data_IF_031810826400
#
_entry.id   IF_031810826400
#
_cell.length_a   1.000
_cell.length_b   1.000
_cell.length_c   1.000
_cell.angle_alpha   90.00
_cell.angle_beta   90.00
_cell.angle_gamma   90.00
#
_symmetry.space_group_name_H-M   'P 1'
#
loop_
_entity.id
_entity.type
_entity.pdbx_description
1 polymer ?
#
# COMPACT_ATOMS: atom_id res chain seq x y z
N UNK A 1 -1.47 -36.90 6.30
CA UNK A 1 -1.54 -36.47 5.71
C UNK A 1 -2.92 -35.23 5.81
N UNK A 2 -2.35 -34.14 5.26
CA UNK A 2 -2.94 -32.84 5.73
C UNK A 2 -4.25 -32.68 4.82
N UNK A 3 -5.40 -32.92 5.43
CA UNK A 3 -6.69 -32.87 4.22
C UNK A 3 -6.44 -31.25 3.55
N UNK A 4 -6.14 -31.39 2.25
CA UNK A 4 -5.97 -30.32 1.07
C UNK A 4 -7.16 -29.31 1.84
N UNK A 5 -7.55 -28.07 2.55
CA UNK A 5 -8.53 -27.81 2.58
C UNK A 5 -8.97 -27.15 0.72
N UNK A 6 -10.23 -26.82 0.21
CA UNK A 6 -10.31 -26.78 -0.70
C UNK A 6 -10.43 -24.70 -0.74
N UNK A 7 -9.54 -24.38 -1.59
CA UNK A 7 -9.27 -22.77 -1.89
C UNK A 7 -10.41 -22.05 -2.57
N UNK A 8 -10.95 -20.89 -1.96
CA UNK A 8 -11.85 -20.56 -3.06
C UNK A 8 -11.44 -19.96 -4.51
N UNK A 9 -11.60 -20.79 -4.91
CA UNK A 9 -11.18 -20.25 -6.30
C UNK A 9 -12.35 -20.06 -7.09
N UNK A 10 -13.61 -19.84 -6.78
CA UNK A 10 -14.19 -18.42 -7.49
C UNK A 10 -13.85 -17.06 -6.73
N UNK A 11 -13.63 -17.13 -5.86
CA UNK A 11 -13.11 -15.72 -4.84
C UNK A 11 -11.79 -15.41 -6.18
N UNK A 12 -10.70 -16.30 -6.05
CA UNK A 12 -10.14 -15.87 -6.83
C UNK A 12 -9.67 -16.26 -8.39
N UNK A 13 -10.73 -16.10 -9.09
CA UNK A 13 -11.02 -16.43 -10.36
C UNK A 13 -11.69 -15.46 -11.00
N UNK A 14 -12.76 -14.93 -10.02
CA UNK A 14 -13.74 -14.38 -10.38
C UNK A 14 -13.72 -12.77 -9.48
N UNK A 15 -13.61 -12.85 -8.12
CA UNK A 15 -13.66 -11.42 -7.40
C UNK A 15 -12.45 -10.83 -7.69
N UNK A 16 -11.08 -11.11 -7.77
CA UNK A 16 -9.96 -10.82 -7.39
C UNK A 16 -9.39 -9.87 -9.03
N UNK A 17 -9.65 -10.72 -10.19
CA UNK A 17 -9.69 -10.17 -11.10
C UNK A 17 -10.98 -9.09 -11.43
N UNK A 18 -11.96 -9.02 -11.25
CA UNK A 18 -13.16 -8.28 -10.98
C UNK A 18 -13.18 -6.76 -10.28
N UNK A 19 -11.96 -6.89 -8.93
CA UNK A 19 -11.09 -5.63 -8.03
C UNK A 19 -10.04 -5.11 -9.01
N UNK A 20 -9.08 -5.88 -9.42
CA UNK A 20 -8.27 -5.19 -10.67
C UNK A 20 -8.62 -4.46 -11.49
N UNK A 21 -10.14 -4.82 -12.39
CA UNK A 21 -10.79 -4.45 -13.34
C UNK A 21 -11.05 -2.43 -12.52
N UNK A 22 -11.50 -2.93 -12.07
CA UNK A 22 -12.38 -1.73 -11.29
C UNK A 22 -11.03 -0.67 -10.89
N UNK A 23 -10.08 -1.17 -10.00
CA UNK A 23 -8.89 -0.68 -9.40
C UNK A 23 -8.18 0.10 -10.75
N UNK A 24 -8.09 -0.26 -11.77
CA UNK A 24 -7.38 -0.19 -13.14
C UNK A 24 -8.16 1.40 -13.93
N UNK A 25 -9.27 0.63 -13.93
CA UNK A 25 -10.03 1.54 -14.33
C UNK A 25 -10.06 3.07 -14.13
N UNK A 26 -10.42 3.07 -12.01
CA UNK A 26 -10.22 4.56 -11.97
C UNK A 26 -9.36 5.05 -11.63
N UNK A 27 -8.02 4.62 -11.77
CA UNK A 27 -6.53 4.75 -11.87
C UNK A 27 -6.09 5.56 -13.04
N UNK A 28 -6.72 4.88 -13.88
CA UNK A 28 -6.71 5.39 -15.40
C UNK A 28 -7.07 6.71 -15.07
N UNK A 29 -8.66 6.74 -14.85
CA UNK A 29 -9.51 8.26 -14.78
C UNK A 29 -8.73 9.25 -14.11
N UNK A 30 -8.28 8.91 -12.93
CA UNK A 30 -7.33 9.94 -12.38
C UNK A 30 -6.20 10.22 -12.93
N UNK A 31 -5.52 9.49 -13.45
CA UNK A 31 -4.15 9.42 -14.28
C UNK A 31 -4.24 11.05 -15.32
N UNK A 32 -5.51 10.51 -16.20
CA UNK A 32 -6.05 11.06 -16.95
C UNK A 32 -6.48 12.82 -16.58
N UNK A 33 -7.18 12.43 -15.65
CA UNK A 33 -7.26 14.04 -14.95
C UNK A 33 -6.27 14.74 -14.46
N UNK A 34 -5.00 14.18 -14.41
CA UNK A 34 -3.62 14.84 -13.22
C UNK A 34 -2.94 15.18 -14.16
N UNK A 35 -3.25 14.57 -15.93
CA UNK A 35 -2.58 15.20 -16.86
C UNK A 35 -3.06 16.39 -17.65
N UNK A 36 -4.54 16.96 -17.70
CA UNK A 36 -5.14 17.30 -17.99
C UNK A 36 -4.83 18.63 -16.45
N UNK A 37 -4.38 18.76 -15.21
CA UNK A 37 -4.07 19.75 -14.64
C UNK A 37 -2.53 20.65 -15.03
N UNK A 38 -2.22 21.93 -14.61
CA UNK A 38 -1.12 22.81 -14.89
C UNK A 38 0.23 21.76 -14.32
N UNK A 39 1.50 21.92 -14.21
CA UNK A 39 2.59 21.73 -13.69
C UNK A 39 2.94 22.67 -13.40
N UNK A 40 2.58 23.75 -12.68
CA UNK A 40 2.80 24.90 -12.61
C UNK A 40 4.11 24.73 -11.28
N UNK A 41 4.95 26.08 -11.42
CA UNK A 41 6.31 25.91 -10.39
C UNK A 41 5.80 25.67 -8.66
N UNK A 42 6.39 24.81 -7.95
CA UNK A 42 5.61 25.02 -6.91
C UNK A 42 7.26 25.25 -5.75
N UNK A 43 7.41 25.32 -4.67
CA UNK A 43 8.64 25.74 -3.94
C UNK A 43 8.42 24.37 -2.68
N UNK A 44 9.33 23.57 -2.49
CA UNK A 44 9.32 22.37 -1.50
C UNK A 44 10.05 22.59 -0.50
N UNK A 45 9.96 23.34 0.98
CA UNK A 45 10.75 22.92 2.17
C UNK A 45 10.87 22.15 2.43
N UNK A 46 12.43 22.09 2.80
CA UNK A 46 13.04 20.99 3.75
C UNK A 46 13.22 21.11 5.25
N UNK A 47 13.02 20.30 6.42
CA UNK A 47 13.45 21.15 7.70
C UNK A 47 14.47 21.42 7.90
N UNK A 48 15.58 21.74 7.24
CA UNK A 48 17.02 22.34 7.59
C UNK A 48 16.38 23.46 6.90
N UNK A 49 15.47 24.47 6.83
CA UNK A 49 15.57 25.57 5.63
C UNK A 49 16.03 25.31 4.34
N UNK A 50 16.54 24.59 3.79
CA UNK A 50 16.41 24.29 1.91
C UNK A 50 14.94 24.34 1.55
N UNK A 51 14.98 25.17 0.48
CA UNK A 51 13.83 25.56 -0.81
C UNK A 51 14.43 24.34 -1.93
N UNK A 52 13.73 23.65 -2.10
CA UNK A 52 13.67 22.79 -3.39
C UNK A 52 12.50 23.29 -4.38
N UNK A 53 13.01 23.61 -6.21
CA UNK A 53 12.23 23.76 -6.76
C UNK A 53 11.67 22.81 -7.57
N UNK A 54 10.15 22.77 -7.71
CA UNK A 54 9.40 21.04 -8.21
C UNK A 54 8.14 21.67 -9.34
N UNK A 55 7.80 20.92 -9.78
CA UNK A 55 6.48 20.93 -10.68
C UNK A 55 5.34 20.62 -10.03
N UNK A 56 4.41 21.45 -9.95
CA UNK A 56 3.04 20.46 -9.55
C UNK A 56 2.54 19.50 -9.93
N UNK A 57 1.86 18.48 -9.23
CA UNK A 57 1.68 17.22 -10.19
C UNK A 57 2.27 16.30 -10.70
N UNK A 58 3.73 16.41 -10.37
CA UNK A 58 5.25 16.29 -11.58
C UNK A 58 5.84 15.55 -10.82
N UNK A 59 6.51 16.61 -9.89
CA UNK A 59 7.79 15.87 -8.55
C UNK A 59 6.90 15.31 -7.55
N UNK A 60 7.41 14.04 -6.89
CA UNK A 60 6.94 13.50 -5.86
C UNK A 60 8.77 13.41 -4.89
N UNK A 61 7.75 13.21 -3.61
CA UNK A 61 8.45 13.58 -2.33
C UNK A 61 9.71 12.21 -2.38
N UNK A 62 9.88 10.94 -3.84
CA UNK A 62 11.12 10.45 -3.78
C UNK A 62 11.67 10.88 -4.86
N UNK A 63 11.57 11.75 -5.68
CA UNK A 63 12.23 12.40 -6.24
C UNK A 63 13.60 13.95 -5.60
N UNK A 64 12.93 14.10 -4.65
CA UNK A 64 13.52 15.01 -3.69
C UNK A 64 14.38 14.39 -2.67
N UNK A 65 13.80 13.29 -2.45
CA UNK A 65 15.01 12.33 -1.73
C UNK A 65 15.90 11.82 -2.59
N UNK A 66 15.68 11.70 -3.81
CA UNK A 66 17.20 10.87 -4.44
C UNK A 66 17.76 12.37 -4.97
N UNK A 67 17.18 13.61 -4.76
CA UNK A 67 17.74 15.23 -4.89
C UNK A 67 18.97 14.95 -3.84
N UNK A 68 18.13 14.70 -2.51
CA UNK A 68 19.47 15.03 -1.97
C UNK A 68 20.31 13.82 -1.35
N UNK A 69 20.14 12.73 -1.60
CA UNK A 69 21.29 11.29 -1.58
C UNK A 69 20.87 10.50 -2.27
N UNK A 70 21.64 9.44 -2.68
CA UNK A 70 21.55 8.41 -3.23
C UNK A 70 21.05 7.53 -2.26
N UNK A 71 20.87 8.01 -0.82
CA UNK A 71 20.95 6.85 0.46
C UNK A 71 19.75 7.10 0.89
N UNK A 72 19.12 8.20 0.90
CA UNK A 72 17.83 8.85 1.42
C UNK A 72 17.00 8.46 0.22
N UNK A 73 17.18 8.33 -1.00
CA UNK A 73 16.51 8.38 -1.97
C UNK A 73 16.58 6.22 -1.75
N UNK A 74 17.34 5.88 -1.73
CA UNK A 74 17.11 4.44 -1.50
C UNK A 74 16.36 3.99 -0.26
N UNK A 75 16.62 4.53 1.00
CA UNK A 75 16.33 4.24 2.19
C UNK A 75 14.59 5.09 2.82
N UNK A 76 14.05 6.08 1.79
CA UNK A 76 13.12 6.97 2.82
C UNK A 76 11.85 5.60 2.14
N UNK A 77 10.76 5.58 3.10
CA UNK A 77 9.53 5.14 3.68
C UNK A 77 8.49 5.52 3.15
N UNK A 78 8.63 6.94 3.67
CA UNK A 78 7.27 7.20 3.95
C UNK A 78 7.74 9.19 3.78
N UNK A 79 6.69 10.24 3.29
CA UNK A 79 6.67 11.22 3.64
C UNK A 79 5.69 11.71 4.43
N UNK A 80 5.85 12.96 4.72
CA UNK A 80 4.72 13.95 5.59
C UNK A 80 4.83 15.45 4.95
N UNK A 81 3.54 16.01 4.10
CA UNK A 81 3.72 16.68 3.07
C UNK A 81 3.04 17.81 4.39
N UNK A 82 2.98 19.06 4.84
CA UNK A 82 2.27 19.71 5.65
C UNK A 82 1.69 18.98 6.39
N UNK A 83 2.54 18.55 7.45
CA UNK A 83 2.03 17.64 8.72
C UNK A 83 1.29 16.43 8.31
N UNK A 84 0.45 16.15 7.06
CA UNK A 84 0.06 14.54 6.91
C UNK A 84 0.93 13.97 5.84
N UNK A 85 1.19 12.44 6.32
CA UNK A 85 1.73 11.34 5.80
C UNK A 85 1.27 11.21 3.98
N UNK A 86 2.17 10.96 3.17
CA UNK A 86 2.29 10.84 1.90
C UNK A 86 3.20 9.96 1.41
N UNK A 87 2.68 9.20 0.59
CA UNK A 87 3.35 7.88 -0.52
C UNK A 87 4.72 8.94 -1.27
N UNK A 88 5.38 8.34 -1.07
CA UNK A 88 6.80 8.41 -1.92
C UNK A 88 6.85 9.13 -3.30
N UNK A 89 5.81 7.95 -4.21
CA UNK A 89 5.38 8.62 -5.64
C UNK A 89 4.60 9.45 -5.56
N UNK A 90 3.82 9.39 -4.58
CA UNK A 90 2.25 10.63 -5.13
C UNK A 90 3.15 11.98 -4.98
N UNK A 91 2.22 12.25 -6.36
CA UNK A 91 2.95 13.89 -6.82
C UNK A 91 2.60 14.82 -5.61
N UNK A 92 3.12 16.13 -5.27
CA UNK A 92 2.68 17.19 -5.11
C UNK A 92 1.78 18.13 -5.75
N UNK A 93 1.21 18.95 -4.49
CA UNK A 93 -0.22 19.50 -5.01
C UNK A 93 -0.09 20.52 -5.24
N UNK A 94 0.93 21.62 -4.40
CA UNK A 94 1.60 23.08 -4.31
C UNK A 94 2.53 23.12 -3.09
N UNK A 95 3.11 24.41 -2.98
CA UNK A 95 4.19 24.88 -2.12
C UNK A 95 3.97 23.29 -0.94
N UNK A 96 4.92 23.41 -0.44
CA UNK A 96 4.79 22.36 0.57
C UNK A 96 6.04 22.30 1.93
N UNK A 97 5.57 21.95 2.92
CA UNK A 97 7.13 21.57 3.93
C UNK A 97 6.68 20.39 3.58
N UNK A 98 8.30 19.83 3.37
CA UNK A 98 8.85 18.01 2.86
C UNK A 98 9.17 17.39 4.32
N UNK A 99 8.66 16.50 5.03
CA UNK A 99 9.52 15.88 5.73
C UNK A 99 9.44 14.12 5.16
N UNK A 100 11.13 13.15 5.21
CA UNK A 100 11.44 12.17 4.22
C UNK A 100 11.71 11.36 5.83
N UNK A 101 11.29 10.07 5.61
CA UNK A 101 10.85 9.34 6.93
C UNK A 101 11.58 7.99 6.36
N UNK A 102 12.83 7.39 6.92
CA UNK A 102 13.40 6.39 6.77
C UNK A 102 13.08 5.57 8.09
N UNK A 103 13.47 3.99 8.32
CA UNK A 103 13.06 2.85 9.26
C UNK A 103 13.72 3.48 10.83
N UNK A 104 14.15 4.55 10.99
CA UNK A 104 15.08 4.78 12.05
C UNK A 104 13.82 5.73 13.23
N UNK A 105 13.04 6.13 12.22
CA UNK A 105 11.88 6.86 12.29
C UNK A 105 10.44 5.78 12.69
N UNK A 106 9.30 6.33 13.88
CA UNK A 106 8.14 5.89 13.97
C UNK A 106 7.76 5.72 12.64
N UNK A 107 7.32 7.25 11.76
CA UNK A 107 6.25 6.82 10.68
C UNK A 107 7.06 6.33 9.70
N UNK A 108 7.92 6.22 9.49
CA UNK A 108 9.20 4.86 8.52
C UNK A 108 8.45 3.34 9.01
N UNK A 109 9.02 3.56 10.40
CA UNK A 109 8.79 1.69 11.08
C UNK A 109 7.35 1.44 10.57
N UNK A 110 6.55 2.27 10.90
CA UNK A 110 4.98 2.36 10.85
C UNK A 110 4.19 1.89 9.62
N UNK A 111 5.33 2.44 8.68
CA UNK A 111 4.88 2.40 6.80
C UNK A 111 5.72 1.28 6.59
N UNK A 112 6.43 0.83 7.33
CA UNK A 112 6.77 -0.99 6.81
C UNK A 112 6.35 -1.57 7.14
N UNK A 113 6.29 -1.62 8.34
CA UNK A 113 5.09 -3.13 9.19
C UNK A 113 3.54 -3.01 8.16
N UNK A 114 3.09 -2.33 8.08
CA UNK A 114 2.24 -2.08 7.59
C UNK A 114 2.00 -2.79 5.95
N UNK A 115 2.99 -1.97 5.36
CA UNK A 115 3.19 -2.64 3.98
C UNK A 115 3.83 -4.11 3.89
N UNK A 116 4.10 -5.02 5.01
CA UNK A 116 4.76 -6.08 5.54
C UNK A 116 3.21 -6.81 5.86
N UNK A 117 2.26 -5.87 6.65
CA UNK A 117 1.09 -6.96 6.52
C UNK A 117 0.11 -7.04 5.44
N UNK A 118 0.42 -5.91 4.44
CA UNK A 118 -0.27 -6.09 3.09
C UNK A 118 0.23 -7.40 2.28
N UNK A 119 2.10 -7.48 2.17
CA UNK A 119 1.93 -8.51 1.86
C UNK A 119 1.93 -9.94 2.31
N UNK A 120 1.68 -10.27 3.77
CA UNK A 120 1.40 -11.16 4.43
C UNK A 120 0.04 -11.51 3.79
N UNK A 121 -0.85 -10.35 3.63
CA UNK A 121 -2.61 -10.97 3.75
C UNK A 121 -2.31 -11.01 1.97
N UNK A 122 -2.22 -10.52 0.98
CA UNK A 122 -1.67 -11.23 -0.23
C UNK A 122 -0.88 -12.76 -0.42
N UNK A 123 -0.54 -12.76 0.46
CA UNK A 123 -0.03 -14.57 0.18
C UNK A 123 -1.03 -15.56 1.06
N UNK A 124 -1.76 -14.67 2.01
CA UNK A 124 -3.01 -15.85 2.46
C UNK A 124 -3.79 -15.73 1.59
N UNK A 125 -4.49 -14.54 1.12
CA UNK A 125 -5.50 -14.67 0.13
C UNK A 125 -5.30 -15.69 -1.13
N UNK A 126 -3.96 -15.67 -1.52
CA UNK A 126 -3.42 -16.46 -2.71
C UNK A 126 -3.30 -17.74 -2.55
N UNK A 127 -3.07 -17.95 -1.50
CA UNK A 127 -2.83 -19.55 -0.62
C UNK A 127 -4.08 -20.05 -0.85
N UNK A 128 -4.94 -19.09 0.59
CA UNK A 128 -6.21 -20.19 1.04
C UNK A 128 -6.99 -19.72 0.23
N UNK A 129 -7.53 -18.32 -0.46
CA UNK A 129 -8.42 -17.97 -0.69
C UNK A 129 -9.30 -17.12 0.45
N UNK A 130 -8.70 -16.56 1.32
CA UNK A 130 -9.04 -16.55 2.50
C UNK A 130 -10.09 -14.78 2.10
N UNK A 131 -10.75 -14.73 3.65
CA UNK A 131 -11.23 -13.18 3.34
C UNK A 131 -10.14 -12.14 4.36
N UNK A 132 -10.07 -11.26 4.00
CA UNK A 132 -9.05 -10.04 4.59
C UNK A 132 -9.67 -9.33 5.57
N UNK A 133 -9.56 -9.33 6.49
CA UNK A 133 -10.19 -8.18 7.69
C UNK A 133 -9.47 -7.25 8.26
N UNK A 134 -8.44 -7.07 8.80
CA UNK A 134 -7.48 -6.31 9.81
C UNK A 134 -6.24 -6.62 9.69
N UNK A 135 -4.85 -5.62 9.28
CA UNK A 135 -4.07 -5.89 9.62
C UNK A 135 -3.06 -5.04 9.13
N UNK A 136 -3.11 -4.09 10.69
CA UNK A 136 -2.51 -3.21 10.90
C UNK A 136 -0.31 -3.53 11.56
N UNK A 137 -0.26 -2.46 11.31
CA UNK A 137 1.29 -2.67 12.31
C UNK A 137 0.73 -2.30 13.36
N UNK A 138 1.77 -3.37 14.21
CA UNK A 138 1.99 -2.93 15.68
C UNK A 138 2.33 -1.89 16.19
N UNK A 139 1.53 -0.67 16.77
CA UNK A 139 1.85 0.64 17.39
C UNK A 139 2.79 0.15 18.16
N UNK A 140 4.12 0.56 18.51
CA UNK A 140 5.54 0.68 19.07
C UNK A 140 6.35 -0.28 18.52
N UNK A 141 6.60 -0.79 17.06
CA UNK A 141 7.13 -1.43 16.09
C UNK A 141 7.67 -2.63 16.74
N UNK A 142 6.91 -3.54 17.22
CA UNK A 142 6.72 -4.74 17.32
C UNK A 142 6.41 -5.66 16.03
N UNK A 143 6.66 -5.72 14.92
CA UNK A 143 6.26 -5.98 13.74
C UNK A 143 4.81 -6.15 13.36
N UNK A 144 3.93 -6.34 12.85
CA UNK A 144 2.96 -6.89 12.30
C UNK A 144 2.01 -7.86 12.17
N UNK A 145 0.70 -8.11 12.02
CA UNK A 145 -0.51 -9.23 12.12
C UNK A 145 -1.14 -8.97 10.77
N UNK A 146 -2.19 -10.02 10.32
CA UNK A 146 -3.23 -10.15 9.19
C UNK A 146 -4.42 -10.58 10.11
N UNK A 147 -5.60 -10.34 10.24
CA UNK A 147 -6.39 -11.24 10.35
C UNK A 147 -6.57 -11.60 9.21
N UNK A 148 -7.50 -13.14 9.05
CA UNK A 148 -8.39 -13.62 7.63
C UNK A 148 -9.55 -14.60 8.02
N UNK A 149 -10.12 -14.72 7.31
CA UNK A 149 -11.30 -15.38 7.42
C UNK A 149 -11.24 -16.79 6.65
N UNK A 150 -11.17 -17.88 7.33
CA UNK A 150 -10.67 -18.91 6.81
C UNK A 150 -12.01 -19.84 5.96
N UNK A 151 -13.19 -19.65 6.83
CA UNK A 151 -14.22 -20.35 6.98
C UNK A 151 -13.64 -21.16 8.14
N UNK A 152 -14.01 -23.03 7.85
CA UNK A 152 -13.91 -23.80 8.86
C UNK A 152 -12.42 -24.18 8.73
N UNK A 153 -11.43 -23.74 7.98
CA UNK A 153 -9.69 -24.36 8.17
C UNK A 153 -9.61 -22.85 9.17
N UNK A 154 -9.18 -23.53 10.48
CA UNK A 154 -7.87 -23.34 10.82
C UNK A 154 -6.36 -23.39 10.89
N UNK A 155 -5.65 -21.98 10.80
CA UNK A 155 -4.06 -22.21 10.73
C UNK A 155 -3.66 -22.65 11.88
N UNK A 156 -2.46 -23.67 11.30
CA UNK A 156 -1.11 -23.84 12.79
C UNK A 156 -0.02 -24.24 11.67
N UNK A 157 1.06 -24.77 12.77
CA UNK A 157 2.48 -24.39 12.24
C UNK A 157 2.82 -25.56 11.24
N UNK A 158 2.27 -26.11 10.76
CA UNK A 158 1.83 -26.97 9.10
C UNK A 158 1.94 -26.04 7.99
N UNK A 159 1.01 -25.27 8.00
CA UNK A 159 0.94 -23.89 7.38
C UNK A 159 1.81 -22.71 7.10
N UNK A 160 2.54 -22.63 8.09
CA UNK A 160 3.96 -21.38 8.32
C UNK A 160 4.40 -21.54 6.56
N UNK A 161 5.37 -22.94 6.66
CA UNK A 161 6.60 -22.93 5.06
C UNK A 161 5.12 -22.41 3.71
N UNK A 162 4.27 -22.98 4.06
CA UNK A 162 3.44 -22.29 2.72
C UNK A 162 3.00 -20.61 2.75
N UNK A 163 2.76 -20.10 3.76
CA UNK A 163 2.78 -18.69 3.72
C UNK A 163 3.98 -18.10 3.47
N UNK A 164 5.19 -18.29 3.84
CA UNK A 164 6.45 -17.95 4.12
C UNK A 164 6.95 -18.22 2.53
N UNK A 165 6.73 -19.16 1.53
CA UNK A 165 7.30 -19.37 -0.03
C UNK A 165 5.98 -18.75 -0.72
N UNK A 166 4.56 -17.84 -0.31
CA UNK A 166 4.19 -17.03 -1.38
C UNK A 166 4.58 -15.54 -0.88
N UNK A 167 4.86 -15.33 0.07
CA UNK A 167 5.40 -14.07 0.71
C UNK A 167 6.57 -13.44 0.48
N UNK A 168 7.64 -14.69 -0.11
CA UNK A 168 8.76 -14.58 -0.53
C UNK A 168 8.39 -14.57 -2.24
N UNK A 169 7.75 -15.12 -2.88
CA UNK A 169 6.83 -15.30 -4.37
C UNK A 169 6.56 -13.62 -4.36
N UNK A 170 5.83 -13.11 -3.53
CA UNK A 170 5.20 -11.61 -3.71
C UNK A 170 6.63 -10.81 -3.65
N UNK A 171 7.52 -10.76 -2.78
CA UNK A 171 8.82 -9.55 -2.66
C UNK A 171 9.51 -9.81 -3.77
N UNK A 172 9.72 -11.16 -4.30
CA UNK A 172 10.25 -11.27 -5.71
C UNK A 172 10.02 -10.93 -6.96
N UNK A 173 8.17 -10.56 -7.46
CA UNK A 173 7.61 -9.93 -7.99
C UNK A 173 8.03 -8.40 -8.09
N UNK A 174 8.38 -7.67 -6.93
CA UNK A 174 8.56 -6.33 -7.03
C UNK A 174 6.95 -5.42 -7.24
N UNK A 175 5.85 -5.93 -6.84
CA UNK A 175 4.98 -5.49 -7.84
C UNK A 175 5.11 -3.85 -6.39
N UNK A 176 4.65 -2.93 -7.35
CA UNK A 176 4.46 -1.57 -6.99
C UNK A 176 2.99 -1.58 -5.89
N UNK A 177 3.57 -0.53 -5.21
CA UNK A 177 2.25 -0.27 -4.10
C UNK A 177 2.06 0.78 -4.71
N UNK A 178 0.18 0.52 -5.20
CA UNK A 178 -0.52 1.40 -5.69
C UNK A 178 -1.30 1.96 -5.03
N UNK A 179 -1.71 3.49 -5.54
CA UNK A 179 -3.26 4.10 -4.62
C UNK A 179 -3.95 4.87 -5.91
N UNK A 180 -5.13 4.71 -5.34
CA UNK A 180 -6.56 5.44 -6.01
C UNK A 180 -7.49 6.19 -4.98
N UNK A 181 -7.74 6.94 -5.25
CA UNK A 181 -8.82 8.01 -4.33
C UNK A 181 -10.16 7.64 -4.59
N UNK A 182 -10.70 6.64 -3.88
CA UNK A 182 -12.27 6.07 -4.08
C UNK A 182 -13.56 6.95 -3.27
N UNK A 183 -14.86 7.32 -3.62
CA UNK A 183 -15.32 7.17 -3.25
C UNK A 183 -16.11 6.21 -1.84
N UNK A 184 -17.09 6.37 -0.92
CA UNK A 184 -17.60 5.50 -0.37
C UNK A 184 -18.32 4.53 -0.57
N UNK A 185 -19.14 4.63 -1.86
CA UNK A 185 -19.92 3.95 -2.48
C UNK A 185 -18.81 2.81 -3.21
N UNK A 186 -17.81 3.43 -4.10
CA UNK A 186 -16.84 2.97 -5.03
C UNK A 186 -15.90 1.95 -4.32
N UNK A 187 -15.73 2.37 -3.30
CA UNK A 187 -14.79 1.57 -2.02
C UNK A 187 -15.95 0.43 -1.95
N UNK A 188 -16.97 0.54 -1.27
CA UNK A 188 -18.70 -0.51 -1.00
C UNK A 188 -18.88 -1.54 -2.39
N UNK A 189 -18.88 -1.14 -3.41
CA UNK A 189 -18.68 -2.04 -4.76
C UNK A 189 -17.13 -2.59 -5.17
N UNK A 190 -16.66 -2.26 -4.54
CA UNK A 190 -15.50 -3.18 -4.49
C UNK A 190 -15.02 -4.45 -3.80
N UNK A 191 -15.59 -3.80 -2.18
CA UNK A 191 -15.28 -5.07 -1.53
C UNK A 191 -16.47 -5.88 -1.13
N UNK A 192 -17.91 -5.22 -2.12
CA UNK A 192 -19.00 -5.80 -1.87
C UNK A 192 -19.46 -7.61 -1.49
N UNK A 193 -17.99 -8.44 -1.81
CA UNK A 193 -17.99 -9.59 -1.46
C UNK A 193 -17.43 -10.25 0.11
N UNK A 194 -16.74 -8.79 0.58
CA UNK A 194 -15.99 -9.54 1.58
C UNK A 194 -16.71 -8.38 2.41
N UNK A 195 -17.76 -8.91 3.33
CA UNK A 195 -18.95 -8.36 4.54
C UNK A 195 -17.92 -8.08 5.66
N UNK A 196 -16.76 -8.24 5.65
CA UNK A 196 -15.66 -7.79 7.19
C UNK A 196 -15.15 -6.72 6.46
N UNK A 197 -14.23 -5.96 5.39
CA UNK A 197 -14.25 -4.89 4.59
C UNK A 197 -15.00 -3.54 4.46
N UNK A 198 -16.39 -4.20 4.02
CA UNK A 198 -17.48 -3.72 4.20
C UNK A 198 -17.79 -3.18 5.67
N UNK A 199 -17.93 -3.74 6.46
CA UNK A 199 -17.89 -2.91 7.95
C UNK A 199 -17.04 -2.40 8.52
N UNK A 200 -15.78 -1.67 7.64
CA UNK A 200 -14.56 -0.82 7.77
C UNK A 200 -14.96 0.28 7.18
N UNK A 201 -15.70 0.22 6.05
CA UNK A 201 -15.96 1.57 5.07
C UNK A 201 -17.28 2.13 5.59
#
# INVERSE_FOLDING_TARGET
MGTAYPRDENYLEIVVPRRIALFVSIQNQQRLQRLSLSPDPIKIELPNGTVKEGKKWNTTPLDIAKEISKSLGSNALIAKVNGVLWDLLRPLESDCKLELFTFDSDEGRDTFWHSSAHILGESLERKYGCKLCIGPCTTRGEGFYYDAFYGDLGLNEDHFKGIEAEAAKAVLEKQPFERIEVSRQQALDMFSDNRFKVKLL
#
